data_IF_989322832942
#
_entry.id   IF_989322832942
#
_cell.length_a   1.000
_cell.length_b   1.000
_cell.length_c   1.000
_cell.angle_alpha   90.00
_cell.angle_beta   90.00
_cell.angle_gamma   90.00
#
_symmetry.space_group_name_H-M   'P 1'
#
loop_
_entity.id
_entity.type
_entity.pdbx_description
1 polymer ?
#
# COMPACT_ATOMS: atom_id res chain seq x y z
N UNK A 1 -12.01 2.42 5.92
CA UNK A 1 -11.52 3.36 4.82
C UNK A 1 -11.14 2.30 4.06
N UNK A 2 -11.35 2.76 2.51
CA UNK A 2 -10.52 1.79 1.50
C UNK A 2 -9.42 2.46 1.26
N UNK A 3 -8.43 2.29 0.87
CA UNK A 3 -7.12 2.27 0.04
C UNK A 3 -6.91 2.28 -1.08
N UNK A 4 -6.19 2.34 -2.25
CA UNK A 4 -5.34 1.90 -3.04
C UNK A 4 -3.87 2.20 -3.06
N UNK A 5 -3.24 1.12 -3.19
CA UNK A 5 -1.81 1.10 -3.00
C UNK A 5 -1.43 0.78 -4.55
N UNK A 6 -0.98 1.29 -5.05
CA UNK A 6 -0.07 1.15 -6.64
C UNK A 6 0.99 0.95 -6.65
N UNK A 7 2.09 -0.32 -6.63
CA UNK A 7 3.71 -0.29 -6.32
C UNK A 7 4.04 0.03 -7.78
N UNK A 8 5.35 0.52 -7.58
CA UNK A 8 6.42 1.04 -8.66
C UNK A 8 6.72 -0.22 -9.62
N UNK A 9 6.58 -1.31 -9.20
CA UNK A 9 7.04 -2.53 -9.75
C UNK A 9 5.95 -2.86 -10.61
N UNK A 10 6.18 -3.25 -12.04
CA UNK A 10 5.38 -3.41 -12.91
C UNK A 10 4.15 -4.28 -12.72
N UNK A 11 3.33 -3.31 -12.80
CA UNK A 11 1.49 -3.54 -13.03
C UNK A 11 0.68 -3.94 -11.86
N UNK A 12 1.48 -3.72 -10.66
CA UNK A 12 0.88 -4.13 -9.44
C UNK A 12 0.54 -3.14 -8.39
N UNK A 13 -1.16 -3.51 -8.74
CA UNK A 13 -2.08 -2.72 -8.33
C UNK A 13 -2.80 -3.55 -7.02
N UNK A 14 -3.24 -3.02 -5.78
CA UNK A 14 -3.78 -3.60 -5.52
C UNK A 14 -5.48 -2.57 -4.35
N UNK A 15 -6.36 -2.88 -3.83
CA UNK A 15 -7.03 -2.20 -3.22
C UNK A 15 -7.43 -3.06 -1.61
N UNK A 16 -7.18 -2.29 -0.41
CA UNK A 16 -7.07 -2.46 0.90
C UNK A 16 -8.46 -1.86 1.36
N UNK A 17 -8.81 -2.71 2.55
CA UNK A 17 -9.67 -2.13 3.29
C UNK A 17 -9.26 -2.22 4.60
N UNK A 18 -8.98 -0.85 5.50
CA UNK A 18 -8.68 -0.96 6.92
C UNK A 18 -9.49 0.13 7.50
N UNK A 19 -9.42 0.55 8.78
CA UNK A 19 -9.72 1.46 9.51
C UNK A 19 -8.24 2.25 10.31
N UNK A 20 -7.38 2.05 9.83
CA UNK A 20 -5.97 2.24 10.34
C UNK A 20 -5.05 2.42 9.59
N UNK A 21 -4.26 3.61 9.40
CA UNK A 21 -3.14 4.21 8.13
C UNK A 21 -1.78 3.04 8.65
N UNK A 22 -1.95 3.04 10.00
CA UNK A 22 -0.77 1.91 10.45
C UNK A 22 -1.01 0.92 10.33
N UNK A 23 -2.06 0.18 9.66
CA UNK A 23 -2.31 -0.88 9.30
C UNK A 23 -2.40 -1.07 8.34
N UNK A 24 -2.63 -0.37 6.97
CA UNK A 24 -2.48 -0.21 5.77
C UNK A 24 -1.08 -0.26 5.30
N UNK A 25 0.10 0.59 6.17
CA UNK A 25 1.93 0.46 6.06
C UNK A 25 2.20 -0.86 6.43
N UNK A 26 1.85 -2.07 7.31
CA UNK A 26 2.22 -2.52 7.25
C UNK A 26 1.84 -4.22 6.30
N UNK A 27 0.54 -3.70 6.11
CA UNK A 27 0.05 -4.52 4.82
C UNK A 27 0.51 -4.20 3.64
N UNK A 28 0.99 -3.03 2.98
CA UNK A 28 1.77 -2.95 1.75
C UNK A 28 3.27 -3.09 2.14
N UNK A 29 4.01 -3.18 2.97
CA UNK A 29 5.07 -3.73 3.65
C UNK A 29 5.16 -5.04 3.39
N UNK A 30 4.60 -5.76 3.94
CA UNK A 30 4.14 -6.97 3.88
C UNK A 30 4.33 -7.79 2.23
N UNK A 31 3.22 -6.71 1.68
CA UNK A 31 3.43 -7.25 0.68
C UNK A 31 4.53 -7.26 -0.65
N UNK A 32 5.32 -5.85 -0.35
CA UNK A 32 6.29 -5.20 -1.26
C UNK A 32 7.19 -6.70 -0.84
N UNK A 33 7.76 -7.37 0.17
CA UNK A 33 8.42 -8.19 0.95
C UNK A 33 8.58 -9.29 0.44
N UNK A 34 6.47 -10.21 0.55
CA UNK A 34 6.44 -11.19 0.02
C UNK A 34 6.43 -11.28 -1.37
N UNK A 35 5.86 -10.16 -1.96
CA UNK A 35 5.53 -10.70 -3.19
C UNK A 35 6.60 -10.54 -4.09
N UNK A 36 7.27 -9.11 -4.21
CA UNK A 36 8.28 -8.54 -4.67
C UNK A 36 9.69 -8.68 -4.35
N UNK A 37 9.74 -9.92 -2.92
CA UNK A 37 11.27 -9.76 -2.61
C UNK A 37 12.17 -8.45 -1.73
N UNK A 38 11.32 -7.05 -2.21
CA UNK A 38 11.82 -5.87 -2.44
C UNK A 38 11.73 -4.99 -0.74
N UNK A 39 12.47 -4.36 -0.76
CA UNK A 39 11.79 -3.06 0.42
C UNK A 39 11.14 -1.61 -0.21
N UNK A 40 10.63 -0.97 0.83
CA UNK A 40 9.60 -0.13 0.39
C UNK A 40 9.81 0.96 1.35
N UNK A 41 10.50 1.99 1.64
CA UNK A 41 10.88 2.96 2.40
C UNK A 41 9.49 4.04 2.72
N UNK A 42 9.63 4.54 3.92
CA UNK A 42 8.03 5.01 4.25
C UNK A 42 7.35 6.16 3.22
N UNK A 43 8.57 7.47 2.68
CA UNK A 43 8.37 8.34 1.70
C UNK A 43 7.57 7.56 0.39
N UNK A 44 8.32 6.44 0.29
CA UNK A 44 7.47 5.76 -1.22
C UNK A 44 6.29 5.60 -0.68
N UNK A 45 5.97 4.92 0.33
CA UNK A 45 4.62 3.89 1.16
C UNK A 45 3.82 4.86 0.43
N UNK A 46 3.96 6.70 1.39
CA UNK A 46 3.41 7.22 1.57
C UNK A 46 2.71 7.61 0.37
N UNK A 47 3.49 7.85 -0.71
CA UNK A 47 3.19 8.42 -2.34
C UNK A 47 2.47 7.77 -2.92
N UNK A 48 2.41 6.19 -2.82
CA UNK A 48 1.80 4.94 -3.31
C UNK A 48 0.61 4.69 -3.46
N UNK A 49 0.28 4.98 -1.64
CA UNK A 49 -0.83 4.77 -0.95
C UNK A 49 -1.98 5.97 -1.23
N UNK A 50 -2.70 5.82 -1.69
CA UNK A 50 -3.71 6.32 -1.58
C UNK A 50 -5.46 6.44 -1.11
N UNK A 51 -5.68 7.37 0.09
CA UNK A 51 -6.66 7.07 0.55
C UNK A 51 -7.93 7.56 -0.58
N UNK A 52 -9.24 6.48 -0.27
CA UNK A 52 -10.34 6.52 -1.25
C UNK A 52 -11.34 6.83 -0.04
N UNK A 53 -11.75 8.10 0.06
CA UNK A 53 -12.90 8.49 1.08
C UNK A 53 -14.31 8.11 -0.22
N UNK A 54 -15.00 7.37 -0.01
CA UNK A 54 -16.15 7.02 -0.79
C UNK A 54 -16.97 8.12 -0.48
N UNK A 55 -17.90 8.85 -1.66
CA UNK A 55 -19.25 9.86 -0.70
C UNK A 55 -20.74 9.27 -0.29
#
# INVERSE_FOLDING_TARGET
MAYQFECSEDGCAFLLRSSSDEEVERLVRAHVRLVHGGRIDSADLERETERIERP
#
